data_IF_562404767466
#
_entry.id   IF_562404767466
#
_cell.length_a   1.000
_cell.length_b   1.000
_cell.length_c   1.000
_cell.angle_alpha   90.00
_cell.angle_beta   90.00
_cell.angle_gamma   90.00
#
_symmetry.space_group_name_H-M   'P 1'
#
loop_
_entity.id
_entity.type
_entity.pdbx_description
1 polymer ?
#
# COMPACT_ATOMS: atom_id res chain seq x y z
N UNK A 1 -8.78 16.76 -12.27
CA UNK A 1 -8.15 17.72 -11.87
C UNK A 1 -9.05 19.20 -12.50
N UNK A 2 -8.63 19.69 -11.09
CA UNK A 2 -9.31 21.65 -11.09
C UNK A 2 -8.27 22.19 -11.42
N UNK A 3 -8.10 23.43 -11.80
CA UNK A 3 -7.12 24.67 -11.90
C UNK A 3 -7.59 25.97 -11.29
N UNK A 4 -7.17 26.80 -10.87
CA UNK A 4 -7.48 28.24 -10.34
C UNK A 4 -6.38 29.29 -10.11
N UNK A 5 -6.62 30.01 -10.96
CA UNK A 5 -5.82 31.38 -10.58
C UNK A 5 -6.53 32.33 -10.02
N UNK A 6 -7.91 32.09 -9.71
CA UNK A 6 -8.34 33.26 -9.02
C UNK A 6 -9.17 32.98 -7.89
N UNK A 7 -9.74 33.86 -7.15
CA UNK A 7 -10.65 33.67 -6.10
C UNK A 7 -12.34 33.35 -6.16
N UNK A 8 -12.76 32.55 -5.78
CA UNK A 8 -14.60 32.06 -6.18
C UNK A 8 -15.21 33.23 -5.59
N UNK A 9 -15.91 33.94 -6.78
CA UNK A 9 -16.50 35.62 -6.20
C UNK A 9 -17.83 35.07 -6.18
N UNK A 10 -18.28 34.18 -6.63
CA UNK A 10 -19.53 33.52 -6.37
C UNK A 10 -19.87 32.56 -5.11
N UNK A 11 -20.86 33.79 -4.37
CA UNK A 11 -21.75 33.05 -2.99
C UNK A 11 -22.09 31.92 -2.83
N UNK A 12 -22.02 30.98 -3.24
CA UNK A 12 -22.79 29.82 -3.53
C UNK A 12 -21.58 28.53 -3.07
N UNK A 13 -21.85 28.01 -1.48
CA UNK A 13 -21.35 27.44 -0.85
C UNK A 13 -21.05 26.08 -1.55
N UNK A 14 -20.07 25.54 -2.05
CA UNK A 14 -19.69 23.92 -2.44
C UNK A 14 -19.67 23.23 -1.12
N UNK A 15 -20.90 22.26 -1.10
CA UNK A 15 -21.59 21.19 -0.77
C UNK A 15 -20.61 20.50 -0.66
N UNK A 16 -19.91 20.06 0.37
CA UNK A 16 -18.88 19.24 0.42
C UNK A 16 -18.98 17.38 0.56
N UNK A 17 -20.27 17.59 1.22
CA UNK A 17 -20.87 16.24 1.07
C UNK A 17 -20.67 15.97 -0.41
N UNK A 18 -21.38 16.66 -1.34
CA UNK A 18 -21.93 16.76 -2.69
C UNK A 18 -20.66 15.62 -3.38
N UNK A 19 -19.79 16.90 -3.06
CA UNK A 19 -18.37 16.47 -3.23
C UNK A 19 -17.74 14.63 -2.91
N UNK A 20 -17.78 14.47 -1.76
CA UNK A 20 -17.82 13.63 -0.92
C UNK A 20 -18.88 12.30 -1.59
N UNK A 21 -19.94 12.57 -1.84
CA UNK A 21 -20.49 11.47 -2.50
C UNK A 21 -20.13 11.22 -4.07
N UNK A 22 -19.66 11.79 -4.86
CA UNK A 22 -19.15 11.55 -6.00
C UNK A 22 -18.29 10.46 -6.23
N UNK A 23 -17.35 10.27 -5.30
CA UNK A 23 -16.25 9.04 -5.37
C UNK A 23 -15.42 9.12 -6.35
N UNK A 24 -15.07 10.73 -6.53
CA UNK A 24 -14.05 10.81 -7.75
C UNK A 24 -12.93 11.85 -7.14
N UNK A 25 -11.77 11.38 -7.02
CA UNK A 25 -10.39 11.97 -6.25
C UNK A 25 -10.88 13.16 -7.07
N UNK A 26 -10.74 14.35 -6.50
CA UNK A 26 -10.27 15.92 -7.60
C UNK A 26 -9.04 16.53 -6.93
N UNK A 27 -8.54 16.45 -7.75
CA UNK A 27 -6.68 17.25 -7.52
C UNK A 27 -6.81 18.57 -8.27
N UNK A 28 -6.81 19.69 -7.49
CA UNK A 28 -6.59 20.82 -7.05
C UNK A 28 -5.50 21.26 -7.67
N UNK A 29 -5.35 22.62 -8.46
CA UNK A 29 -3.36 23.07 -8.76
C UNK A 29 -4.45 24.68 -8.46
N UNK A 30 -3.37 25.89 -7.58
CA UNK A 30 -3.79 26.57 -7.54
C UNK A 30 -2.66 27.63 -8.15
N UNK A 31 -2.78 28.50 -8.79
CA UNK A 31 -1.64 29.27 -10.11
C UNK A 31 -1.54 30.71 -9.21
N UNK A 32 -0.39 31.30 -9.28
CA UNK A 32 -0.33 32.80 -8.66
C UNK A 32 -0.73 33.17 -7.29
N UNK A 33 -0.64 34.30 -7.43
CA UNK A 33 -0.68 34.63 -5.67
C UNK A 33 -2.61 34.71 -5.52
N UNK A 34 -3.06 34.83 -6.68
CA UNK A 34 -4.35 35.10 -6.15
C UNK A 34 -5.46 33.95 -6.62
N UNK A 35 -4.78 32.98 -6.28
CA UNK A 35 -5.86 31.76 -6.08
C UNK A 35 -6.65 31.43 -4.79
N UNK A 36 -7.67 31.19 -5.03
CA UNK A 36 -8.19 30.58 -3.53
C UNK A 36 -7.66 29.15 -2.63
N UNK A 37 -6.41 29.14 -1.86
CA UNK A 37 -5.72 28.24 -1.94
C UNK A 37 -6.26 27.62 -0.62
N UNK A 38 -8.06 27.98 0.31
CA UNK A 38 -8.07 27.13 1.25
C UNK A 38 -9.61 26.45 0.79
N UNK A 39 -10.31 27.29 -0.56
CA UNK A 39 -10.87 26.69 -1.16
C UNK A 39 -10.61 25.36 -2.16
N UNK A 40 -9.76 25.25 -2.93
CA UNK A 40 -8.98 24.37 -3.59
C UNK A 40 -8.27 23.29 -2.95
N UNK A 41 -7.81 23.58 -1.28
CA UNK A 41 -8.05 22.46 -0.54
C UNK A 41 -8.51 22.18 -0.10
N UNK A 42 -10.10 22.36 0.32
CA UNK A 42 -11.44 21.41 0.90
C UNK A 42 -12.01 20.88 -0.22
N UNK A 43 -11.46 21.36 -1.52
CA UNK A 43 -12.40 20.43 -2.47
C UNK A 43 -11.74 19.44 -2.71
N UNK A 44 -10.20 19.69 -3.05
CA UNK A 44 -9.32 18.37 -2.77
C UNK A 44 -9.26 17.10 -1.30
N UNK A 45 -9.62 17.81 -0.69
CA UNK A 45 -9.69 16.86 1.10
C UNK A 45 -10.95 16.18 1.04
N UNK A 46 -12.35 16.91 0.70
CA UNK A 46 -13.36 16.36 0.24
C UNK A 46 -13.87 15.61 -0.36
N UNK A 47 -12.77 15.15 -1.76
CA UNK A 47 -12.39 14.42 -2.66
C UNK A 47 -11.63 13.02 -2.36
N UNK A 48 -11.00 13.19 -1.73
CA UNK A 48 -9.59 12.65 -1.70
C UNK A 48 -8.45 12.88 -2.56
N UNK A 49 -8.49 14.14 -3.02
CA UNK A 49 -7.28 14.23 -3.76
C UNK A 49 -6.47 14.92 -3.19
N UNK A 50 -5.49 15.42 -3.86
CA UNK A 50 -4.66 16.94 -3.18
C UNK A 50 -4.81 18.45 -3.82
N UNK A 51 -4.48 18.98 -3.20
CA UNK A 51 -3.96 20.54 -3.47
C UNK A 51 -2.66 20.44 -3.77
N UNK A 52 -2.39 21.30 -4.73
CA UNK A 52 -1.01 21.63 -5.32
C UNK A 52 -0.77 22.75 -5.94
N UNK A 53 0.21 23.87 -5.01
CA UNK A 53 0.46 25.22 -5.45
C UNK A 53 1.58 25.59 -6.81
N UNK A 54 1.49 26.35 -7.81
CA UNK A 54 2.24 26.24 -8.91
C UNK A 54 2.19 27.76 -8.83
N UNK A 55 3.65 28.29 -8.09
CA UNK A 55 4.03 29.56 -8.28
C UNK A 55 4.49 30.41 -9.97
N UNK A 56 5.21 29.33 -11.05
CA UNK A 56 5.36 30.26 -11.73
C UNK A 56 4.52 29.25 -13.36
N UNK A 57 4.38 29.80 -14.07
CA UNK A 57 3.87 29.48 -15.93
C UNK A 57 4.74 28.24 -16.25
N UNK A 58 5.86 28.67 -16.06
CA UNK A 58 7.04 27.54 -16.31
C UNK A 58 6.85 25.65 -15.72
N UNK A 59 6.21 25.76 -14.55
CA UNK A 59 6.10 24.48 -14.22
C UNK A 59 4.90 24.06 -13.93
N UNK A 60 3.89 24.51 -14.50
CA UNK A 60 2.58 23.97 -14.76
C UNK A 60 2.78 22.86 -16.20
N UNK A 61 3.68 22.77 -16.65
CA UNK A 61 3.28 21.36 -17.64
C UNK A 61 3.88 20.06 -16.80
N UNK A 62 4.86 20.48 -16.32
CA UNK A 62 5.64 19.58 -15.38
C UNK A 62 4.67 19.18 -14.19
N UNK A 63 4.00 20.45 -13.80
CA UNK A 63 2.81 19.29 -12.47
C UNK A 63 1.83 18.48 -13.26
N UNK A 64 1.09 19.39 -13.99
CA UNK A 64 0.04 18.33 -14.81
C UNK A 64 0.38 17.24 -15.44
N UNK A 65 1.72 16.93 -15.95
CA UNK A 65 2.48 15.37 -16.07
C UNK A 65 2.91 14.42 -15.11
N UNK A 66 3.34 15.27 -14.16
CA UNK A 66 4.02 14.32 -12.75
C UNK A 66 2.29 14.10 -12.07
N UNK A 67 1.23 14.68 -12.43
CA UNK A 67 0.24 14.34 -11.62
C UNK A 67 -0.44 13.54 -12.80
N UNK A 68 -1.21 13.58 -13.92
CA UNK A 68 -1.35 12.57 -15.10
C UNK A 68 -0.53 11.28 -14.76
N UNK A 69 1.06 11.55 -15.00
CA UNK A 69 1.74 10.38 -14.86
C UNK A 69 1.62 9.16 -13.43
N UNK A 70 1.37 10.08 -12.31
CA UNK A 70 1.27 9.75 -11.01
C UNK A 70 -0.08 8.45 -11.51
N UNK A 71 -1.50 9.46 -11.90
CA UNK A 71 -2.72 9.37 -11.90
C UNK A 71 -2.98 7.26 -12.89
N UNK A 72 -2.16 7.82 -14.25
CA UNK A 72 -2.01 6.34 -15.39
C UNK A 72 -1.42 5.17 -14.38
N UNK A 73 -0.73 5.71 -13.37
CA UNK A 73 -0.06 4.73 -12.43
C UNK A 73 -0.67 4.07 -11.44
N UNK A 74 -1.70 3.74 -11.05
CA UNK A 74 -2.17 2.51 -10.40
C UNK A 74 -1.49 1.55 -10.61
N UNK A 75 -0.89 1.44 -9.09
CA UNK A 75 0.24 -0.07 -8.98
C UNK A 75 -0.89 -0.88 -8.13
N UNK A 76 -2.21 -0.31 -7.67
CA UNK A 76 -2.70 -1.27 -6.46
C UNK A 76 -3.73 -0.34 -6.54
N UNK A 77 -5.29 -1.47 -6.54
CA UNK A 77 -6.41 -0.83 -6.17
C UNK A 77 -6.82 -0.93 -4.98
N UNK A 78 -7.62 -0.46 -4.03
CA UNK A 78 -8.55 -0.96 -2.74
C UNK A 78 -7.89 -1.53 -1.80
N UNK A 79 -6.71 -0.70 -1.35
CA UNK A 79 -5.68 -0.93 -0.24
C UNK A 79 -6.52 -0.81 1.06
N UNK A 80 -6.34 -1.68 2.03
CA UNK A 80 -6.84 -1.94 3.16
C UNK A 80 -5.84 -2.37 3.89
N UNK A 81 -5.15 -1.54 4.74
CA UNK A 81 -4.08 -2.16 6.08
C UNK A 81 -5.05 -2.43 7.33
N UNK A 82 -5.07 -3.74 7.51
CA UNK A 82 -4.99 -3.92 8.79
C UNK A 82 -3.94 -4.78 9.90
N UNK A 83 -5.26 -4.25 11.33
CA UNK A 83 -3.76 -4.13 12.37
C UNK A 83 -4.14 -5.46 13.51
N UNK A 84 -3.57 -5.51 13.68
CA UNK A 84 -4.06 -6.58 15.03
C UNK A 84 -3.08 -6.61 15.99
N UNK A 85 -3.50 -6.24 17.21
CA UNK A 85 -2.93 -6.74 18.85
C UNK A 85 -3.08 -7.82 19.01
N UNK A 86 -2.61 -8.72 19.03
CA UNK A 86 -2.41 -10.14 19.93
C UNK A 86 -2.18 -10.56 21.13
N UNK A 87 -1.51 -9.24 22.01
CA UNK A 87 -0.86 -9.34 23.16
C UNK A 87 -2.61 -9.13 24.11
N UNK A 88 -3.16 -9.75 25.52
CA UNK A 88 -3.99 -9.48 25.86
C UNK A 88 -4.34 -7.98 26.99
N UNK A 89 -3.05 -7.59 27.17
CA UNK A 89 -2.84 -6.43 27.70
C UNK A 89 -2.65 -5.33 26.28
N UNK A 90 -1.81 -5.41 25.63
CA UNK A 90 -1.94 -4.02 24.40
C UNK A 90 -3.37 -3.81 24.09
N UNK A 91 -3.64 -2.51 23.89
CA UNK A 91 -4.71 -1.91 23.10
C UNK A 91 -4.15 -0.91 22.13
N UNK A 92 -4.69 -1.29 20.82
CA UNK A 92 -5.09 0.05 19.63
C UNK A 92 -6.17 1.16 20.47
N UNK A 93 -5.53 2.51 20.74
CA UNK A 93 -5.85 3.64 21.25
C UNK A 93 -6.37 4.47 20.02
N UNK A 94 -5.74 4.68 18.86
CA UNK A 94 -6.34 5.21 17.71
C UNK A 94 -5.41 5.15 16.47
N UNK A 95 -6.29 5.75 15.50
CA UNK A 95 -5.39 5.13 14.09
C UNK A 95 -5.89 7.03 13.54
N UNK A 96 -4.67 7.32 13.03
CA UNK A 96 -4.68 8.48 12.16
C UNK A 96 -4.05 8.51 11.10
N UNK A 97 -4.85 8.19 9.98
CA UNK A 97 -4.22 8.20 8.73
C UNK A 97 -4.65 9.60 7.72
N UNK A 98 -4.83 10.73 8.54
CA UNK A 98 -5.38 11.91 7.50
C UNK A 98 -6.97 12.10 7.27
N UNK A 99 -6.67 12.01 5.80
CA UNK A 99 -8.37 12.12 5.05
C UNK A 99 -8.28 10.74 4.81
N UNK A 100 -7.72 9.52 4.80
CA UNK A 100 -8.31 7.98 4.60
C UNK A 100 -9.12 7.43 5.66
N UNK A 101 -10.17 6.59 5.08
CA UNK A 101 -10.91 6.55 6.37
C UNK A 101 -10.65 4.99 7.46
N UNK A 102 -10.62 5.20 8.74
CA UNK A 102 -9.88 4.31 9.48
C UNK A 102 -10.99 3.32 10.24
N UNK A 103 -11.03 2.24 10.76
CA UNK A 103 -12.06 1.52 11.43
C UNK A 103 -11.14 1.05 13.12
N UNK A 104 -11.62 1.25 14.23
CA UNK A 104 -11.55 0.88 14.97
C UNK A 104 -12.44 -0.26 16.19
N UNK A 105 -12.23 -1.33 15.83
CA UNK A 105 -13.06 -2.53 16.86
C UNK A 105 -13.40 -2.10 18.16
N UNK A 106 -14.47 -2.62 18.33
CA UNK A 106 -14.64 -1.85 19.97
C UNK A 106 -14.00 -2.93 21.09
N UNK A 107 -13.42 -3.71 21.13
CA UNK A 107 -12.69 -4.61 21.56
C UNK A 107 -10.94 -3.77 21.63
N UNK A 108 -10.74 -2.97 21.06
CA UNK A 108 -9.19 -1.99 21.07
C UNK A 108 -8.23 -2.96 20.40
N UNK A 109 -8.81 -4.10 20.01
CA UNK A 109 -7.38 -5.01 19.29
C UNK A 109 -7.33 -5.14 17.84
N UNK A 110 -8.26 -4.80 17.19
CA UNK A 110 -7.93 -4.77 15.57
C UNK A 110 -8.82 -3.49 15.14
N UNK A 111 -7.46 -3.12 13.95
CA UNK A 111 -8.40 -1.52 13.88
C UNK A 111 -7.97 -1.79 11.93
N UNK A 112 -8.21 -1.10 10.82
CA UNK A 112 -8.28 -1.29 9.73
C UNK A 112 -8.31 0.38 9.27
N UNK A 113 -7.40 0.75 8.41
CA UNK A 113 -7.02 1.56 7.46
C UNK A 113 -7.33 1.71 6.20
N UNK A 114 -8.61 2.38 5.33
CA UNK A 114 -8.53 2.02 4.11
C UNK A 114 -8.04 3.39 2.90
N UNK A 115 -6.66 2.70 2.97
CA UNK A 115 -5.86 3.87 1.84
C UNK A 115 -6.73 3.41 0.57
N UNK A 116 -7.13 3.06 -0.16
CA UNK A 116 -8.03 3.02 -1.62
C UNK A 116 -6.64 2.81 -2.31
N UNK A 117 -6.61 3.53 -3.77
CA UNK A 117 -6.07 3.22 -4.87
C UNK A 117 -4.42 3.77 -4.29
N UNK A 118 -3.58 2.97 -4.53
CA UNK A 118 -2.05 3.26 -4.62
C UNK A 118 -1.53 3.27 -6.11
N UNK A 119 -0.52 4.88 -6.36
CA UNK A 119 0.17 4.77 -7.56
C UNK A 119 1.65 4.62 -7.66
N UNK A 120 2.30 3.49 -8.87
CA UNK A 120 3.68 3.41 -8.84
C UNK A 120 4.38 4.30 -7.94
N UNK A 121 5.21 3.76 -7.02
CA UNK A 121 6.20 4.65 -6.25
C UNK A 121 5.94 5.53 -5.40
N UNK A 122 4.41 5.26 -4.99
CA UNK A 122 3.71 5.76 -3.65
C UNK A 122 4.19 5.36 -2.45
N UNK A 123 4.35 6.11 -1.83
CA UNK A 123 4.65 5.64 -0.01
C UNK A 123 3.38 6.95 0.90
N UNK A 124 2.90 6.13 1.38
CA UNK A 124 1.77 6.28 2.57
C UNK A 124 2.02 5.89 3.79
N UNK A 125 2.38 6.77 4.87
CA UNK A 125 2.46 6.73 6.05
C UNK A 125 1.01 6.90 7.24
N UNK A 126 0.80 6.23 7.92
CA UNK A 126 -0.14 6.54 9.24
C UNK A 126 0.10 5.86 10.24
N UNK A 127 -0.51 6.85 11.35
CA UNK A 127 0.01 6.73 12.62
C UNK A 127 -1.09 5.60 13.49
N UNK A 128 -0.43 4.97 14.18
CA UNK A 128 -0.88 4.00 14.92
C UNK A 128 -0.40 4.21 16.44
N UNK A 129 -1.60 4.38 17.88
CA UNK A 129 -1.42 4.94 19.09
C UNK A 129 -1.63 3.50 19.72
N UNK A 130 -0.58 2.98 20.25
CA UNK A 130 -0.77 1.82 20.94
C UNK A 130 -0.22 2.29 22.74
N UNK A 131 -1.24 1.47 23.50
CA UNK A 131 -1.27 1.74 24.75
C UNK A 131 -0.42 0.37 25.37
N UNK A 132 0.61 0.28 25.72
CA UNK A 132 1.60 -0.87 26.20
C UNK A 132 1.69 -0.52 28.21
N UNK A 133 0.92 -1.68 28.73
CA UNK A 133 1.30 -1.54 29.71
C UNK A 133 2.72 -1.68 30.49
N UNK A 134 2.68 -0.93 31.90
CA UNK A 134 4.08 -1.50 32.37
C UNK A 134 4.17 -2.52 33.24
N UNK A 135 4.70 -3.89 32.85
CA UNK A 135 5.21 -4.73 33.53
C UNK A 135 5.95 -4.55 34.88
N UNK A 136 5.28 -4.93 36.25
CA UNK A 136 5.57 -4.74 37.44
C UNK A 136 7.41 -5.52 37.68
N UNK A 137 7.42 -6.55 37.14
CA UNK A 137 8.51 -7.49 37.33
C UNK A 137 9.88 -7.44 36.48
N UNK A 138 10.47 -6.96 36.91
CA UNK A 138 11.63 -6.43 36.13
C UNK A 138 12.67 -7.98 35.33
N UNK A 139 11.76 -9.21 35.42
CA UNK A 139 12.54 -10.48 34.17
C UNK A 139 12.61 -10.28 33.10
N UNK A 140 13.48 -9.00 32.57
CA UNK A 140 13.57 -8.72 31.26
C UNK A 140 13.86 -10.03 30.43
N UNK A 141 12.86 -10.58 29.60
CA UNK A 141 13.10 -11.67 28.71
C UNK A 141 12.01 -11.67 27.99
N UNK A 142 10.81 -11.05 27.88
CA UNK A 142 9.54 -11.57 27.52
C UNK A 142 9.23 -10.44 25.86
N UNK A 143 9.70 -10.58 24.60
CA UNK A 143 10.00 -9.55 23.58
C UNK A 143 8.45 -9.93 23.30
N UNK A 144 7.66 -8.24 23.76
CA UNK A 144 6.05 -8.34 23.54
C UNK A 144 6.01 -7.89 22.44
N UNK A 145 5.56 -9.03 21.70
CA UNK A 145 5.15 -8.89 20.00
C UNK A 145 3.59 -8.08 19.49
N UNK A 146 4.15 -6.81 19.17
CA UNK A 146 3.55 -5.64 20.01
C UNK A 146 2.16 -5.30 18.47
N UNK A 147 2.45 -6.20 17.62
CA UNK A 147 1.48 -5.99 16.18
C UNK A 147 1.74 -6.72 14.97
N UNK A 148 0.46 -7.10 14.60
CA UNK A 148 0.94 -7.76 13.09
C UNK A 148 0.38 -6.95 12.21
N UNK A 149 0.51 -6.50 10.93
CA UNK A 149 0.55 -6.23 9.87
C UNK A 149 -0.16 -7.34 8.39
N UNK A 150 -1.25 -7.47 8.27
CA UNK A 150 -1.19 -8.83 7.46
C UNK A 150 -1.03 -8.56 6.48
N UNK A 151 -0.44 -7.59 5.80
CA UNK A 151 -0.84 -7.27 4.80
C UNK A 151 1.17 -7.22 4.09
N UNK A 152 1.98 -7.58 4.84
CA UNK A 152 3.41 -7.92 4.82
C UNK A 152 3.12 -9.06 4.24
N UNK A 153 2.32 -10.19 5.20
CA UNK A 153 2.84 -11.84 5.00
C UNK A 153 1.89 -11.65 3.14
N UNK A 154 1.15 -11.36 3.06
CA UNK A 154 0.32 -11.44 1.77
C UNK A 154 1.10 -10.88 0.57
N UNK A 155 1.66 -9.34 0.88
CA UNK A 155 2.62 -9.09 0.01
C UNK A 155 3.97 -10.03 -0.62
N UNK A 156 4.36 -10.58 0.85
CA UNK A 156 5.69 -11.55 0.36
C UNK A 156 4.90 -13.15 0.08
N UNK A 157 4.35 -13.62 0.57
CA UNK A 157 3.19 -14.65 -0.62
C UNK A 157 3.24 -14.19 -1.80
N UNK A 158 2.52 -13.17 -1.85
CA UNK A 158 2.70 -13.24 -3.82
C UNK A 158 4.20 -12.73 -4.54
N UNK A 159 4.93 -12.27 -3.79
CA UNK A 159 6.11 -12.40 -4.58
C UNK A 159 7.13 -13.48 -4.36
N UNK A 160 7.00 -14.45 -3.93
CA UNK A 160 6.98 -15.75 -3.65
C UNK A 160 6.17 -16.72 -4.27
N UNK A 161 5.01 -17.12 -4.72
CA UNK A 161 4.51 -17.82 -5.92
C UNK A 161 5.02 -17.02 -7.19
N UNK A 162 4.86 -15.60 -7.88
CA UNK A 162 5.72 -14.77 -8.64
C UNK A 162 7.03 -15.71 -8.48
N UNK A 163 7.93 -15.52 -7.99
CA UNK A 163 9.22 -15.80 -7.90
C UNK A 163 9.41 -17.78 -8.55
N UNK A 164 8.83 -18.29 -7.61
CA UNK A 164 8.41 -19.74 -7.67
C UNK A 164 7.66 -20.16 -9.19
N UNK A 165 6.75 -19.84 -9.90
CA UNK A 165 6.12 -19.75 -11.15
C UNK A 165 7.71 -19.25 -11.85
N UNK A 166 8.22 -18.12 -11.93
CA UNK A 166 9.26 -18.18 -12.96
C UNK A 166 10.47 -19.50 -13.17
N UNK A 167 10.92 -19.47 -11.86
CA UNK A 167 11.98 -21.01 -12.03
C UNK A 167 10.91 -22.65 -12.21
N UNK A 168 10.03 -22.43 -11.80
CA UNK A 168 9.14 -23.25 -12.13
C UNK A 168 8.95 -23.92 -14.10
N UNK A 169 8.55 -22.69 -14.76
CA UNK A 169 8.66 -22.27 -16.36
C UNK A 169 9.82 -22.39 -16.82
N UNK A 170 10.78 -22.19 -16.04
CA UNK A 170 12.30 -22.73 -16.61
C UNK A 170 12.66 -23.95 -16.23
N UNK A 171 11.87 -25.15 -15.69
CA UNK A 171 12.40 -26.26 -15.89
C UNK A 171 12.80 -26.69 -13.88
N UNK A 172 12.91 -25.40 -13.29
CA UNK A 172 13.69 -25.37 -11.89
C UNK A 172 12.82 -26.20 -10.76
N UNK A 173 11.92 -26.87 -10.64
CA UNK A 173 11.19 -27.18 -10.09
C UNK A 173 11.63 -27.35 -8.39
N UNK A 174 12.74 -27.70 -8.08
CA UNK A 174 13.54 -27.90 -6.79
C UNK A 174 13.61 -26.69 -6.51
N UNK A 175 14.50 -25.27 -7.18
CA UNK A 175 14.38 -24.10 -7.15
C UNK A 175 12.83 -23.54 -6.79
N UNK A 176 11.88 -23.55 -7.33
CA UNK A 176 10.51 -22.94 -7.23
C UNK A 176 10.03 -23.80 -5.92
N UNK A 177 9.80 -24.58 -5.44
CA UNK A 177 9.62 -25.19 -4.20
C UNK A 177 10.40 -25.05 -3.05
N UNK A 178 12.13 -24.83 -3.16
CA UNK A 178 12.73 -24.10 -2.35
C UNK A 178 12.38 -22.28 -2.15
N UNK A 179 11.73 -21.52 -2.98
CA UNK A 179 11.08 -19.86 -2.85
C UNK A 179 9.37 -20.26 -1.59
N UNK A 180 8.83 -20.96 -1.99
CA UNK A 180 7.84 -21.62 -1.22
C UNK A 180 7.94 -21.54 -0.55
N UNK A 181 8.98 -23.24 0.37
CA UNK A 181 8.91 -23.39 1.45
C UNK A 181 9.87 -22.14 2.44
N UNK A 182 10.63 -21.18 1.98
CA UNK A 182 11.05 -20.24 2.52
C UNK A 182 10.48 -19.16 2.88
N UNK A 183 9.19 -19.09 2.26
CA UNK A 183 8.32 -17.58 2.37
C UNK A 183 7.31 -18.55 3.69
N UNK A 184 7.23 -19.60 3.48
CA UNK A 184 6.47 -20.74 4.54
C UNK A 184 7.26 -20.23 6.15
N UNK A 185 8.39 -20.51 6.25
CA UNK A 185 9.41 -20.36 7.11
C UNK A 185 9.68 -18.99 7.23
N UNK A 186 9.77 -18.13 6.73
CA UNK A 186 9.88 -16.39 7.10
C UNK A 186 8.30 -16.57 7.75
N UNK A 187 7.26 -16.89 7.18
CA UNK A 187 5.82 -16.27 7.35
C UNK A 187 5.51 -17.15 9.13
N UNK A 188 6.36 -18.60 9.42
CA UNK A 188 6.15 -19.02 10.44
C UNK A 188 6.48 -18.35 11.74
N UNK A 189 7.60 -17.62 11.73
CA UNK A 189 8.03 -16.60 12.76
C UNK A 189 7.58 -15.21 12.82
N UNK A 190 6.33 -15.26 12.07
CA UNK A 190 5.79 -13.80 12.24
C UNK A 190 4.97 -13.87 13.16
N UNK A 191 4.45 -12.63 13.82
CA UNK A 191 3.36 -12.52 14.99
C UNK A 191 2.54 -13.29 14.48
N UNK A 192 1.92 -13.06 13.61
CA UNK A 192 0.98 -13.43 13.00
C UNK A 192 -0.01 -14.72 12.96
N UNK A 193 1.30 -15.79 12.42
CA UNK A 193 1.51 -17.21 12.48
C UNK A 193 1.20 -17.84 13.67
N UNK A 194 2.26 -17.17 14.60
CA UNK A 194 2.50 -17.46 16.27
C UNK A 194 1.15 -17.19 16.89
N UNK A 195 0.20 -15.99 16.68
CA UNK A 195 -1.16 -15.61 17.03
C UNK A 195 -2.34 -16.61 16.68
N UNK A 196 -1.76 -17.29 15.43
CA UNK A 196 -2.87 -18.31 14.72
C UNK A 196 -4.05 -17.21 13.98
N UNK A 197 -3.64 -16.37 13.24
CA UNK A 197 -4.63 -15.60 12.14
C UNK A 197 -5.06 -16.11 11.45
N UNK A 198 -5.95 -16.52 11.21
CA UNK A 198 -6.36 -17.91 10.31
C UNK A 198 -5.86 -16.91 8.81
N UNK A 199 -5.78 -15.78 8.37
CA UNK A 199 -5.64 -15.75 7.25
C UNK A 199 -4.43 -15.62 7.10
N UNK A 200 -3.08 -16.14 7.86
CA UNK A 200 -1.76 -15.84 7.52
C UNK A 200 -1.88 -17.84 7.48
N UNK A 201 -2.43 -18.03 8.47
CA UNK A 201 -2.70 -20.15 8.72
C UNK A 201 -2.88 -20.42 7.44
N UNK A 202 -4.36 -19.75 6.69
CA UNK A 202 -4.76 -20.17 5.14
C UNK A 202 -3.90 -20.25 4.07
N UNK A 203 -3.41 -18.92 4.60
CA UNK A 203 -2.49 -18.23 3.27
C UNK A 203 -1.50 -19.36 3.35
N UNK A 204 -0.42 -20.06 4.19
CA UNK A 204 0.56 -20.73 4.31
C UNK A 204 0.42 -22.15 3.98
N UNK A 205 -0.89 -22.71 4.92
CA UNK A 205 -1.54 -24.19 3.97
C UNK A 205 -1.63 -23.78 2.24
N UNK A 206 -1.73 -22.76 1.30
CA UNK A 206 -2.13 -22.46 0.16
C UNK A 206 -0.59 -22.44 -0.47
N UNK A 207 0.35 -22.18 0.31
CA UNK A 207 1.57 -22.14 -0.48
C UNK A 207 2.37 -23.72 -0.07
N UNK A 208 1.96 -23.80 1.10
CA UNK A 208 1.99 -25.71 1.04
C UNK A 208 1.71 -26.75 0.27
N UNK A 209 0.44 -26.11 -0.38
CA UNK A 209 -0.47 -27.50 -1.14
C UNK A 209 0.14 -26.97 -2.65
N UNK A 210 1.11 -25.85 -3.08
CA UNK A 210 1.31 -25.22 -4.51
C UNK A 210 3.29 -26.26 -4.16
N UNK A 211 3.14 -26.22 -2.92
CA UNK A 211 4.74 -26.71 -3.23
C UNK A 211 5.06 -28.25 -3.47
N UNK A 212 4.02 -29.03 -2.35
CA UNK A 212 3.73 -30.19 -2.62
C UNK A 212 3.58 -30.96 -3.95
N UNK A 213 2.34 -29.78 -4.96
CA UNK A 213 2.15 -30.13 -6.32
C UNK A 213 3.05 -29.99 -7.34
N UNK A 214 4.32 -29.34 -7.29
CA UNK A 214 5.55 -28.86 -7.91
C UNK A 214 6.30 -30.77 -7.57
N UNK A 215 6.56 -31.89 -7.44
CA UNK A 215 6.90 -33.01 -7.03
C UNK A 215 7.69 -33.22 -8.98
N UNK A 216 6.96 -33.35 -9.62
CA UNK A 216 7.08 -33.70 -11.03
C UNK A 216 6.72 -32.35 -12.04
N UNK A 217 7.02 -32.70 -13.11
CA UNK A 217 6.75 -31.69 -14.49
C UNK A 217 5.37 -31.57 -14.64
N UNK A 218 4.71 -32.75 -14.24
CA UNK A 218 3.60 -33.26 -14.94
C UNK A 218 2.55 -33.05 -14.31
N UNK A 219 3.02 -33.26 -12.78
CA UNK A 219 1.86 -32.65 -11.46
C UNK A 219 2.01 -31.39 -11.24
N UNK A 220 2.95 -30.69 -11.88
CA UNK A 220 2.85 -29.28 -11.64
C UNK A 220 2.34 -28.20 -13.13
N UNK A 221 2.41 -29.60 -14.30
CA UNK A 221 1.27 -28.82 -15.35
C UNK A 221 -0.18 -29.21 -14.97
N UNK A 222 -0.08 -30.15 -13.95
CA UNK A 222 -1.84 -30.56 -14.46
C UNK A 222 -2.96 -30.15 -13.05
N UNK A 223 -1.75 -29.35 -11.98
CA UNK A 223 -2.53 -29.30 -10.58
C UNK A 223 -1.80 -27.83 -10.35
N UNK A 224 -0.29 -28.18 -9.97
CA UNK A 224 0.92 -26.72 -8.98
C UNK A 224 0.18 -25.77 -9.98
N UNK A 225 0.61 -25.41 -11.64
CA UNK A 225 0.71 -24.22 -12.31
C UNK A 225 -0.94 -23.87 -12.05
N UNK A 226 -1.86 -24.07 -12.65
CA UNK A 226 -3.62 -24.01 -11.83
C UNK A 226 -3.57 -22.82 -10.71
N UNK A 227 -3.21 -23.87 -9.57
CA UNK A 227 -3.29 -23.53 -8.10
C UNK A 227 -2.54 -21.95 -7.94
N UNK A 228 -1.52 -22.19 -8.02
CA UNK A 228 -0.14 -20.98 -8.54
C UNK A 228 -0.84 -20.02 -9.07
N UNK A 229 -1.57 -20.07 -10.38
CA UNK A 229 -2.03 -18.81 -11.32
C UNK A 229 -3.27 -18.26 -10.61
N UNK A 230 -4.27 -19.10 -9.72
CA UNK A 230 -5.05 -19.00 -9.22
C UNK A 230 -4.79 -18.10 -7.78
N UNK A 231 -3.93 -18.33 -7.10
CA UNK A 231 -3.64 -17.71 -6.11
C UNK A 231 -2.72 -16.85 -6.25
N UNK A 232 -2.15 -16.06 -7.22
CA UNK A 232 -1.27 -15.20 -7.58
C UNK A 232 -2.87 -13.86 -8.20
N UNK A 233 -3.85 -15.08 -8.67
CA UNK A 233 -4.68 -13.52 -9.35
C UNK A 233 -5.39 -13.19 -8.04
N UNK A 234 -5.99 -14.01 -6.87
CA UNK A 234 -6.29 -13.62 -5.53
C UNK A 234 -5.31 -12.26 -5.25
N UNK A 235 -4.22 -12.35 -5.23
CA UNK A 235 -3.03 -11.33 -4.54
C UNK A 235 -3.05 -10.32 -5.96
N UNK A 236 -3.20 -10.58 -7.08
CA UNK A 236 -2.92 -9.49 -8.42
C UNK A 236 -3.50 -8.59 -8.81
N UNK A 237 -4.95 -8.06 -8.06
CA UNK A 237 -5.83 -7.23 -7.64
C UNK A 237 -4.97 -5.84 -7.00
N UNK A 238 -4.38 -6.40 -6.30
CA UNK A 238 -3.51 -5.80 -5.44
C UNK A 238 -1.63 -5.29 -5.93
N UNK A 239 -1.40 -6.04 -6.83
CA UNK A 239 0.30 -5.92 -7.69
C UNK A 239 0.06 -5.57 -8.89
N UNK A 240 -0.74 -4.49 -9.28
CA UNK A 240 -0.69 -3.96 -11.08
C UNK A 240 0.43 -2.76 -10.85
N UNK A 241 1.49 -3.55 -11.49
CA UNK A 241 3.04 -2.84 -11.14
C UNK A 241 3.13 -2.81 -12.87
N UNK A 242 3.37 -1.91 -13.35
CA UNK A 242 3.97 -1.63 -14.93
C UNK A 242 5.94 -1.76 -14.64
N UNK A 243 6.28 -2.43 -15.09
CA UNK A 243 7.53 -3.04 -15.04
C UNK A 243 8.29 -1.92 -15.95
N UNK A 244 8.50 -1.07 -15.91
CA UNK A 244 9.58 -0.45 -17.32
C UNK A 244 10.75 0.39 -16.60
N UNK A 245 12.09 0.14 -16.64
CA UNK A 245 12.82 0.65 -16.36
C UNK A 245 13.23 1.69 -17.01
N UNK A 246 12.97 3.10 -17.04
CA UNK A 246 13.93 4.27 -17.39
C UNK A 246 12.82 5.50 -16.51
N UNK A 247 13.52 6.43 -15.61
CA UNK A 247 14.39 7.02 -15.58
C UNK A 247 14.83 7.99 -14.43
N UNK A 248 15.88 7.19 -14.14
CA UNK A 248 16.83 7.06 -13.05
C UNK A 248 18.75 7.74 -13.27
N UNK A 249 18.33 8.84 -14.71
CA UNK A 249 19.43 9.79 -15.52
C UNK A 249 18.96 11.10 -15.58
N UNK A 250 17.83 11.90 -14.89
CA UNK A 250 18.17 13.41 -15.27
C UNK A 250 17.90 14.02 -13.92
N UNK A 251 19.02 13.94 -13.23
CA UNK A 251 19.23 14.94 -11.67
C UNK A 251 20.19 14.81 -11.07
N UNK A 252 21.61 14.57 -11.87
CA UNK A 252 22.43 14.39 -11.02
C UNK A 252 23.58 15.27 -12.61
N UNK A 253 23.49 16.53 -12.25
CA UNK A 253 24.72 17.47 -12.59
C UNK A 253 23.72 18.35 -12.70
N UNK A 254 24.31 18.98 -11.04
CA UNK A 254 24.55 20.60 -10.37
C UNK A 254 25.78 20.46 -10.45
N UNK A 255 25.93 22.13 -11.23
CA UNK A 255 27.51 23.00 -10.44
C UNK A 255 28.56 22.83 -11.36
N UNK A 256 28.62 24.01 -12.22
CA UNK A 256 29.73 24.46 -12.23
C UNK A 256 30.29 24.96 -13.48
N UNK A 257 30.91 26.44 -13.77
CA UNK A 257 32.17 27.06 -14.14
C UNK A 257 31.98 28.40 -15.22
N UNK A 258 32.01 29.25 -14.39
CA UNK A 258 32.31 31.16 -14.90
C UNK A 258 33.80 30.64 -15.37
N UNK A 259 33.71 31.14 -17.08
CA UNK A 259 34.90 31.21 -17.25
C UNK A 259 34.70 32.53 -18.71
N UNK A 260 35.27 33.79 -18.13
CA UNK A 260 35.40 34.93 -19.44
C UNK A 260 34.30 35.18 -20.39
#
# INVERSE_FOLDING_TARGET
>A
MLLSDGQDNYAKAIDLQDISRLQIPVYTFGFGADHDSGMLNSISEGSKGTFSFIEDVGVVQDAFAQCIGGLLSVAVQDVQVHIQSFDPNICLSQLKAGGYSTNLAGDKKTGSVDLGDMYADEERDFLVLVNIPVVADGSSSDHMKLVSVRQKNRLQAAEAMSNSRAAAESGDLPRARSILSGCVMQMADTVSMQARDQFTFDLASDLEGVQQRMATPAMYASAGRPQLLAGMSSHSTQKAVFGGAAFKYILHEGYGSTIS
#
